data_IF_575303473151
#
_entry.id   IF_575303473151
#
_cell.length_a   1.000
_cell.length_b   1.000
_cell.length_c   1.000
_cell.angle_alpha   90.00
_cell.angle_beta   90.00
_cell.angle_gamma   90.00
#
_symmetry.space_group_name_H-M   'P 1'
#
loop_
_entity.id
_entity.type
_entity.pdbx_description
1 polymer ?
#
# COMPACT_ATOMS: atom_id res chain seq x y z
N UNK A 1 -12.19 67.20 45.78
CA UNK A 1 -13.31 66.40 45.56
C UNK A 1 -13.14 66.45 43.93
N UNK A 2 -12.82 65.19 43.31
CA UNK A 2 -12.94 64.17 42.96
C UNK A 2 -11.97 63.10 43.15
N UNK A 3 -11.71 61.95 43.42
CA UNK A 3 -10.67 61.18 43.15
C UNK A 3 -10.54 59.91 42.48
N UNK A 4 -9.41 59.60 42.04
CA UNK A 4 -9.23 58.31 41.64
C UNK A 4 -9.32 57.83 40.27
N UNK A 5 -8.91 56.88 39.11
CA UNK A 5 -7.75 55.77 39.48
C UNK A 5 -6.40 55.20 38.51
N UNK A 6 -6.10 54.80 38.56
CA UNK A 6 -5.04 54.10 38.24
C UNK A 6 -5.92 52.85 38.02
N UNK A 7 -5.59 51.80 36.50
CA UNK A 7 -5.78 50.80 36.30
C UNK A 7 -4.45 49.89 35.08
N UNK A 8 -3.84 49.73 35.55
CA UNK A 8 -2.44 48.84 34.81
C UNK A 8 -3.16 47.33 33.84
N UNK A 9 -2.40 46.98 33.23
CA UNK A 9 -2.66 45.84 32.02
C UNK A 9 -3.29 45.99 31.27
N UNK A 10 -2.65 45.57 29.94
CA UNK A 10 -1.70 44.06 29.71
C UNK A 10 -1.21 44.46 28.59
N UNK A 11 0.17 44.24 28.41
CA UNK A 11 0.81 44.13 26.89
C UNK A 11 0.85 42.20 26.29
N UNK A 12 -0.54 41.70 25.55
CA UNK A 12 -0.39 40.35 25.59
C UNK A 12 0.72 40.26 24.07
N UNK A 13 2.23 40.20 24.60
CA UNK A 13 2.94 39.57 23.53
C UNK A 13 2.53 37.97 22.31
N UNK A 14 1.65 37.98 21.76
CA UNK A 14 1.22 37.06 20.84
C UNK A 14 2.36 36.86 19.74
N UNK A 15 2.93 35.84 19.66
CA UNK A 15 4.06 35.80 19.05
C UNK A 15 3.39 34.74 18.26
N UNK A 16 2.53 35.26 16.87
CA UNK A 16 1.87 34.35 16.09
C UNK A 16 3.33 33.92 15.01
N UNK A 17 3.15 32.70 14.68
CA UNK A 17 4.31 32.16 13.63
C UNK A 17 3.54 32.87 12.35
N UNK A 18 4.37 33.34 11.72
CA UNK A 18 4.05 34.23 10.43
C UNK A 18 3.52 32.84 9.52
N UNK A 19 2.46 32.58 9.48
CA UNK A 19 2.17 31.98 8.31
C UNK A 19 2.22 32.65 7.17
N UNK A 20 3.26 32.77 6.42
CA UNK A 20 3.65 33.07 5.06
C UNK A 20 2.68 32.50 3.98
N UNK A 21 1.58 33.15 3.85
CA UNK A 21 1.07 32.93 2.57
C UNK A 21 1.70 32.96 1.22
N UNK A 22 2.32 32.28 0.67
CA UNK A 22 3.17 32.32 -0.77
C UNK A 22 1.63 32.09 -1.74
N UNK A 23 1.14 33.40 -2.24
CA UNK A 23 0.40 33.76 -3.50
C UNK A 23 1.38 32.82 -4.62
N UNK A 24 1.76 31.91 -5.36
CA UNK A 24 1.89 31.22 -6.22
C UNK A 24 0.99 31.29 -7.58
N UNK A 25 1.72 32.38 -8.80
CA UNK A 25 0.76 32.16 -10.19
C UNK A 25 1.11 30.86 -10.57
N UNK A 26 0.78 30.34 -11.01
CA UNK A 26 1.08 28.76 -11.37
C UNK A 26 0.58 28.68 -13.03
N UNK A 27 1.50 28.88 -13.92
CA UNK A 27 0.32 28.28 -15.16
C UNK A 27 -0.52 27.07 -15.31
N UNK A 28 -2.00 27.21 -15.46
CA UNK A 28 -2.58 25.86 -15.67
C UNK A 28 -2.30 25.19 -16.45
N UNK A 29 -1.10 25.10 -17.36
CA UNK A 29 -0.62 24.16 -18.07
C UNK A 29 0.33 23.41 -17.74
N UNK A 30 1.04 23.61 -16.61
CA UNK A 30 1.66 23.40 -15.47
C UNK A 30 0.98 21.83 -14.68
N UNK A 31 -0.48 22.10 -14.59
CA UNK A 31 -1.08 20.93 -13.85
C UNK A 31 -1.98 20.35 -14.53
N UNK A 32 -1.30 20.03 -15.97
CA UNK A 32 -1.25 18.32 -16.55
C UNK A 32 -0.55 17.53 -16.78
N UNK A 33 -1.67 16.64 -16.69
CA UNK A 33 -0.32 15.20 -17.38
C UNK A 33 0.37 15.51 -18.66
N UNK A 34 1.38 15.37 -18.36
CA UNK A 34 2.19 15.20 -19.52
C UNK A 34 1.96 14.22 -20.99
N UNK A 35 1.73 13.49 -20.28
CA UNK A 35 1.64 11.77 -20.76
C UNK A 35 0.03 12.30 -21.34
N UNK A 36 -1.02 12.35 -20.55
CA UNK A 36 -2.53 11.95 -21.03
C UNK A 36 -3.35 13.81 -21.35
N UNK A 37 -1.98 14.81 -20.68
CA UNK A 37 -2.83 15.87 -20.91
C UNK A 37 -4.22 16.29 -20.29
N UNK A 38 -4.70 15.37 -19.50
CA UNK A 38 -5.54 16.07 -18.14
C UNK A 38 -5.26 16.42 -17.28
N UNK A 39 -5.71 17.54 -16.80
CA UNK A 39 -5.67 18.57 -15.80
C UNK A 39 -6.24 17.83 -14.47
N UNK A 40 -4.67 18.18 -13.68
CA UNK A 40 -5.11 17.68 -12.30
C UNK A 40 -5.85 18.71 -11.54
N UNK A 41 -7.27 18.28 -11.02
CA UNK A 41 -7.74 18.33 -10.12
C UNK A 41 -7.61 19.52 -9.31
N UNK A 42 -8.23 20.88 -8.92
CA UNK A 42 -8.11 21.31 -7.83
C UNK A 42 -8.27 20.92 -6.81
N UNK A 43 -8.41 20.75 -5.12
CA UNK A 43 -7.30 21.64 -4.84
C UNK A 43 -6.31 20.18 -4.89
N UNK A 44 -5.13 20.56 -6.07
CA UNK A 44 -4.36 19.76 -6.40
C UNK A 44 -3.86 18.47 -5.81
N UNK A 45 -4.37 16.81 -6.77
CA UNK A 45 -3.44 16.35 -7.06
C UNK A 45 -4.96 15.00 -7.24
N UNK A 46 -4.57 15.05 -8.47
CA UNK A 46 -5.03 13.74 -9.34
C UNK A 46 -5.06 12.69 -8.85
N UNK A 47 -6.79 12.49 -8.43
CA UNK A 47 -7.80 11.57 -8.10
C UNK A 47 -7.70 10.36 -9.34
N UNK A 48 -7.65 10.58 -10.27
CA UNK A 48 -7.65 9.44 -11.36
C UNK A 48 -6.82 9.30 -12.86
N UNK A 49 -5.63 10.03 -12.33
CA UNK A 49 -4.59 10.11 -13.60
C UNK A 49 -3.63 8.60 -13.23
N UNK A 50 -3.56 7.85 -14.08
CA UNK A 50 -2.58 6.63 -14.02
C UNK A 50 -1.28 6.52 -14.19
N UNK A 51 -1.32 8.37 -14.76
CA UNK A 51 0.58 8.25 -14.53
C UNK A 51 0.69 9.05 -13.73
N UNK A 52 -0.03 9.29 -12.70
CA UNK A 52 0.36 10.09 -10.87
C UNK A 52 1.07 9.46 -10.49
N UNK A 53 2.17 10.41 -10.07
CA UNK A 53 3.39 9.19 -9.09
C UNK A 53 2.84 8.72 -7.71
N UNK A 54 3.52 7.62 -8.09
CA UNK A 54 3.11 6.59 -6.65
C UNK A 54 4.41 6.71 -5.65
N UNK A 55 4.14 7.06 -4.58
CA UNK A 55 5.46 6.66 -3.73
C UNK A 55 5.61 5.39 -3.55
N UNK A 56 7.24 4.87 -3.23
CA UNK A 56 7.45 3.88 -2.76
C UNK A 56 6.86 3.17 -1.25
N UNK A 57 6.54 1.98 -1.61
CA UNK A 57 6.19 1.37 -0.54
C UNK A 57 6.98 0.58 0.60
N UNK A 58 7.87 0.78 0.10
CA UNK A 58 9.06 0.35 1.10
C UNK A 58 9.43 1.70 2.28
N UNK A 59 9.22 1.06 3.25
CA UNK A 59 9.41 2.12 4.77
C UNK A 59 11.23 2.89 4.94
N UNK A 60 11.05 4.12 5.00
CA UNK A 60 12.21 4.73 4.70
C UNK A 60 12.89 5.36 3.20
N UNK A 61 12.14 4.20 1.98
CA UNK A 61 12.41 4.67 0.80
C UNK A 61 11.36 6.14 0.31
N UNK A 62 12.01 7.61 0.15
CA UNK A 62 11.37 8.49 -0.24
C UNK A 62 11.25 8.60 -2.20
N UNK A 63 11.47 7.76 -2.81
CA UNK A 63 11.26 7.42 -4.16
C UNK A 63 9.83 7.21 -4.58
N UNK A 64 9.41 8.13 -5.71
CA UNK A 64 8.17 8.45 -6.13
C UNK A 64 8.10 8.64 -7.47
N UNK A 65 7.63 7.70 -8.46
CA UNK A 65 7.30 7.60 -9.94
C UNK A 65 6.00 6.78 -10.36
N UNK A 66 6.12 7.16 -11.78
CA UNK A 66 5.06 6.49 -12.44
C UNK A 66 5.09 4.88 -11.74
N UNK A 67 3.82 4.13 -11.75
CA UNK A 67 3.45 2.85 -11.72
C UNK A 67 4.53 2.34 -12.47
N UNK A 68 4.80 2.33 -13.81
CA UNK A 68 5.92 1.62 -14.42
C UNK A 68 7.64 1.50 -13.72
N UNK A 69 7.75 3.09 -13.53
CA UNK A 69 9.27 3.46 -13.36
C UNK A 69 9.23 2.84 -11.77
N UNK A 70 8.64 2.97 -11.15
CA UNK A 70 8.00 2.31 -9.62
C UNK A 70 8.34 0.91 -9.54
N UNK A 71 7.68 -0.42 -10.63
CA UNK A 71 7.90 -1.14 -10.54
C UNK A 71 9.29 -1.82 -10.86
N UNK A 72 10.44 -0.58 -11.72
CA UNK A 72 11.59 -1.32 -11.91
C UNK A 72 12.17 -0.85 -10.53
N UNK A 73 12.42 0.66 -10.45
CA UNK A 73 12.46 0.61 -9.19
C UNK A 73 12.53 -0.64 -7.88
N UNK A 74 11.44 -0.69 -7.53
CA UNK A 74 11.10 -2.13 -6.72
C UNK A 74 12.47 -3.51 -6.81
N UNK A 75 12.24 -3.55 -8.40
CA UNK A 75 13.35 -4.90 -8.59
C UNK A 75 14.51 -4.16 -8.44
N UNK A 76 15.03 -2.96 -8.71
CA UNK A 76 16.61 -2.93 -8.50
C UNK A 76 17.19 -2.41 -7.26
N UNK A 77 16.20 -2.00 -6.52
CA UNK A 77 16.72 -0.97 -5.34
C UNK A 77 16.15 -2.15 -4.44
N UNK A 78 15.27 -3.13 -4.38
CA UNK A 78 14.44 -3.64 -3.02
C UNK A 78 14.45 -5.19 -3.16
N UNK A 79 14.83 -5.47 -4.31
CA UNK A 79 14.68 -6.95 -4.65
C UNK A 79 13.72 -7.68 -4.68
N UNK A 80 12.48 -7.11 -4.70
CA UNK A 80 11.04 -7.18 -4.78
C UNK A 80 11.04 -7.94 -6.27
N UNK A 81 11.25 -9.26 -6.73
CA UNK A 81 11.05 -9.32 -7.75
C UNK A 81 9.21 -9.52 -8.51
N UNK A 82 9.24 -8.93 -9.74
CA UNK A 82 7.94 -8.84 -10.15
C UNK A 82 7.41 -10.84 -10.56
N UNK A 83 6.08 -11.04 -9.83
CA UNK A 83 5.61 -12.46 -9.72
C UNK A 83 5.06 -12.97 -11.03
N UNK A 84 4.27 -12.57 -11.30
CA UNK A 84 2.91 -12.63 -13.09
C UNK A 84 2.66 -11.12 -12.37
N UNK A 85 1.87 -11.33 -14.18
CA UNK A 85 0.63 -10.36 -14.11
C UNK A 85 -0.80 -10.95 -14.45
N UNK A 86 -1.35 -10.11 -13.52
CA UNK A 86 -2.67 -10.44 -12.80
C UNK A 86 -3.93 -10.23 -13.69
N UNK A 87 -4.46 -10.43 -14.15
CA UNK A 87 -6.28 -10.05 -14.46
C UNK A 87 -7.22 -10.32 -13.64
N UNK A 88 -8.19 -9.32 -13.26
CA UNK A 88 -8.94 -9.15 -12.42
C UNK A 88 -10.14 -9.95 -12.54
N UNK A 89 -10.70 -10.92 -11.44
CA UNK A 89 -11.64 -11.77 -11.68
C UNK A 89 -11.32 -13.19 -11.74
N UNK A 90 -9.64 -12.98 -12.38
CA UNK A 90 -9.17 -14.49 -12.42
C UNK A 90 -8.23 -14.84 -11.50
N UNK A 91 -8.44 -15.75 -11.20
CA UNK A 91 -7.20 -16.99 -10.15
C UNK A 91 -6.26 -17.05 -10.46
N UNK A 92 -4.70 -16.34 -9.75
CA UNK A 92 -3.44 -16.43 -9.82
C UNK A 92 -2.97 -17.29 -8.70
N UNK A 93 -2.00 -18.61 -8.94
CA UNK A 93 -1.49 -19.48 -8.03
C UNK A 93 0.04 -18.76 -8.69
N UNK A 94 0.73 -18.58 -7.24
CA UNK A 94 2.04 -18.21 -6.33
C UNK A 94 2.42 -18.90 -5.94
N UNK A 95 4.05 -19.39 -5.79
CA UNK A 95 4.87 -20.31 -4.79
C UNK A 95 5.51 -19.03 -3.94
N UNK A 96 5.53 -19.22 -3.00
CA UNK A 96 6.39 -18.39 -1.57
C UNK A 96 6.98 -19.14 -0.87
N UNK A 97 8.04 -18.97 -1.19
CA UNK A 97 9.13 -19.53 -0.46
C UNK A 97 9.16 -19.02 1.04
N UNK A 98 9.45 -19.61 2.17
CA UNK A 98 9.33 -19.46 3.87
C UNK A 98 10.60 -20.33 4.50
N UNK A 99 11.52 -19.75 5.06
CA UNK A 99 11.62 -18.12 5.24
C UNK A 99 12.34 -17.37 4.14
N UNK A 100 11.19 -16.10 3.90
CA UNK A 100 11.38 -15.36 2.60
C UNK A 100 13.03 -14.55 2.77
N UNK A 101 13.99 -14.29 1.97
CA UNK A 101 14.86 -13.92 2.39
C UNK A 101 14.32 -12.68 0.99
N UNK A 102 13.27 -12.85 0.54
CA UNK A 102 12.62 -11.91 -0.58
C UNK A 102 11.41 -11.88 -0.03
N UNK A 103 11.31 -10.86 1.35
CA UNK A 103 9.66 -10.54 2.21
C UNK A 103 8.31 -9.79 1.27
N UNK A 104 8.88 -9.36 -0.22
CA UNK A 104 8.08 -8.52 -0.89
C UNK A 104 8.19 -8.98 -2.18
N UNK A 105 6.46 -8.87 -2.70
CA UNK A 105 6.79 -9.49 -4.26
C UNK A 105 5.98 -8.36 -5.22
N UNK A 106 6.07 -8.15 -6.28
CA UNK A 106 5.42 -7.22 -7.28
C UNK A 106 4.48 -8.32 -8.55
N UNK A 107 2.95 -7.61 -8.20
CA UNK A 107 1.75 -7.92 -8.97
C UNK A 107 1.54 -6.92 -10.05
N UNK A 108 1.31 -6.92 -11.07
CA UNK A 108 0.87 -5.94 -11.95
C UNK A 108 -0.19 -6.29 -13.03
N UNK A 109 -1.42 -5.01 -12.88
CA UNK A 109 -2.51 -5.76 -13.42
C UNK A 109 -2.52 -5.55 -15.37
N UNK A 110 -2.98 -6.31 -15.68
CA UNK A 110 -2.71 -6.27 -17.15
C UNK A 110 -3.73 -5.33 -18.02
N UNK A 111 -4.67 -5.12 -17.21
CA UNK A 111 -5.67 -4.00 -17.69
C UNK A 111 -5.62 -2.54 -17.89
N UNK A 112 -4.65 -1.76 -16.43
CA UNK A 112 -4.95 -0.83 -16.46
C UNK A 112 -3.56 -0.85 -15.26
N UNK A 113 -2.74 -1.55 -15.64
CA UNK A 113 -1.09 -1.38 -14.77
C UNK A 113 -1.15 -0.94 -13.50
N UNK A 114 -2.40 -1.32 -12.75
CA UNK A 114 -2.37 -0.94 -11.61
C UNK A 114 -0.76 -1.87 -10.72
N UNK A 115 -0.50 -1.40 -9.72
CA UNK A 115 1.03 -2.48 -9.45
C UNK A 115 0.24 -2.77 -7.70
N UNK A 116 0.55 -4.04 -7.52
CA UNK A 116 -0.52 -4.15 -6.34
C UNK A 116 1.23 -5.56 -5.19
N UNK A 117 1.30 -5.05 -3.64
CA UNK A 117 2.68 -5.46 -3.41
C UNK A 117 2.02 -6.32 -2.43
N UNK A 118 2.41 -8.06 -2.45
CA UNK A 118 2.12 -8.91 -1.97
C UNK A 118 3.47 -9.02 -0.84
N UNK A 119 3.22 -8.63 0.46
CA UNK A 119 3.66 -8.78 1.71
C UNK A 119 3.87 -10.34 2.10
N UNK A 120 5.11 -10.37 2.41
CA UNK A 120 5.19 -11.78 3.51
C UNK A 120 5.70 -11.84 4.84
N UNK A 121 5.13 -12.11 6.51
CA UNK A 121 5.87 -11.89 7.37
C UNK A 121 5.57 -13.40 8.18
N UNK A 122 6.41 -13.40 8.71
CA UNK A 122 6.44 -13.96 9.99
C UNK A 122 5.84 -13.66 11.31
N UNK A 123 4.85 -14.51 11.63
CA UNK A 123 3.80 -14.21 12.66
C UNK A 123 4.26 -15.56 13.81
N UNK A 124 4.37 -14.89 15.53
CA UNK A 124 4.26 -15.91 16.07
C UNK A 124 5.52 -16.34 16.85
N UNK A 125 5.17 -16.14 18.23
CA UNK A 125 6.81 -16.86 19.25
C UNK A 125 6.10 -17.65 20.20
N UNK A 126 6.68 -18.79 20.43
CA UNK A 126 6.40 -19.80 21.39
C UNK A 126 6.07 -20.97 20.80
N UNK A 127 6.07 -21.49 19.62
CA UNK A 127 5.59 -23.12 19.53
C UNK A 127 4.50 -23.15 18.48
N UNK A 128 3.86 -21.82 17.93
CA UNK A 128 2.81 -21.23 17.06
C UNK A 128 3.12 -20.53 16.03
N UNK A 129 4.36 -20.95 15.27
CA UNK A 129 4.10 -20.33 14.05
C UNK A 129 3.67 -20.23 12.75
N UNK A 130 3.72 -19.08 12.31
CA UNK A 130 2.54 -19.08 10.77
C UNK A 130 3.63 -18.01 10.38
N UNK A 131 2.68 -18.18 8.85
CA UNK A 131 3.64 -16.86 7.88
C UNK A 131 2.24 -15.90 7.82
N UNK A 132 1.99 -14.73 8.07
CA UNK A 132 0.95 -13.74 7.58
C UNK A 132 1.02 -13.44 6.04
N UNK A 133 0.31 -13.07 5.28
CA UNK A 133 0.50 -12.79 3.50
C UNK A 133 -0.72 -11.81 3.99
N UNK A 134 -0.37 -10.64 3.48
CA UNK A 134 -0.94 -9.13 3.06
C UNK A 134 -0.95 -8.86 1.54
N UNK A 135 -2.13 -8.81 1.12
CA UNK A 135 -1.83 -7.50 -0.20
C UNK A 135 -2.52 -6.30 -0.37
N UNK A 136 -1.38 -5.02 -0.72
CA UNK A 136 -1.45 -3.16 -0.83
C UNK A 136 -1.15 -3.15 -2.17
N UNK A 137 -2.37 -2.25 -2.38
CA UNK A 137 -2.25 -1.72 -3.97
C UNK A 137 -1.19 -0.43 -3.65
N UNK A 138 -0.64 -0.45 -4.74
CA UNK A 138 0.19 1.02 -4.93
C UNK A 138 -0.42 1.94 -4.89
N UNK A 139 -0.77 3.29 -4.88
CA UNK A 139 -1.58 4.49 -5.04
C UNK A 139 -0.90 5.76 -5.36
N UNK A 140 -1.40 6.53 -5.98
CA UNK A 140 -1.39 7.88 -5.91
C UNK A 140 -2.15 8.69 -4.13
N UNK A 141 -1.82 9.48 -4.05
CA UNK A 141 -2.21 9.77 -2.51
C UNK A 141 -3.70 10.38 -2.30
N UNK A 142 -4.10 10.10 -3.26
CA UNK A 142 -5.54 10.90 -3.83
C UNK A 142 -6.36 9.68 -4.20
N UNK A 143 -6.02 8.77 -4.59
CA UNK A 143 -7.05 7.89 -5.06
C UNK A 143 -7.63 6.90 -3.59
N UNK A 144 -8.94 7.86 -3.22
CA UNK A 144 -9.42 7.49 -1.52
C UNK A 144 -10.63 6.47 -1.36
N UNK A 145 -10.82 5.69 -2.28
CA UNK A 145 -11.90 4.28 -2.08
C UNK A 145 -11.16 2.81 -2.49
N UNK A 146 -11.22 2.14 -1.68
CA UNK A 146 -10.70 0.48 -1.84
C UNK A 146 -11.49 -0.05 -3.06
N UNK A 147 -11.36 0.09 -4.12
CA UNK A 147 -11.56 -0.01 -5.45
C UNK A 147 -11.52 -1.74 -5.82
N UNK A 148 -11.11 -2.41 -4.69
CA UNK A 148 -10.36 -3.70 -5.06
C UNK A 148 -10.71 -4.96 -3.66
N UNK A 149 -11.25 -6.07 -4.25
CA UNK A 149 -11.65 -6.56 -2.91
C UNK A 149 -10.36 -8.23 -3.38
N UNK A 150 -9.81 -8.40 -2.67
CA UNK A 150 -8.65 -9.46 -2.74
C UNK A 150 -9.07 -10.85 -1.76
N UNK A 151 -9.12 -12.58 -2.67
CA UNK A 151 -9.53 -13.64 -2.32
C UNK A 151 -8.21 -14.24 -2.36
N UNK A 152 -7.65 -14.63 -0.91
CA UNK A 152 -5.87 -14.95 -0.95
C UNK A 152 -6.39 -16.48 -0.50
N UNK A 153 -6.07 -17.46 -0.71
CA UNK A 153 -5.96 -19.10 0.03
C UNK A 153 -4.53 -19.76 -0.29
N UNK A 154 -4.62 -20.70 0.62
CA UNK A 154 -3.47 -21.47 0.82
C UNK A 154 -4.14 -22.88 1.26
N UNK A 155 -3.66 -23.77 0.53
CA UNK A 155 -3.73 -25.51 0.44
C UNK A 155 -3.32 -26.13 1.56
N UNK A 156 -3.09 -27.05 2.13
CA UNK A 156 -2.23 -27.93 2.94
C UNK A 156 -1.98 -29.10 1.51
N UNK A 157 -0.81 -29.54 2.06
CA UNK A 157 -0.16 -30.75 0.98
C UNK A 157 -0.97 -31.77 1.07
N UNK A 158 -1.41 -31.91 -0.09
CA UNK A 158 -2.34 -33.36 -0.19
C UNK A 158 -2.15 -34.41 1.12
N UNK A 159 -2.49 -34.51 2.27
CA UNK A 159 -2.81 -36.13 3.28
C UNK A 159 -3.43 -36.73 2.94
N UNK A 160 -3.98 -37.91 1.60
CA UNK A 160 -5.09 -38.40 1.92
C UNK A 160 -6.47 -38.14 2.23
N UNK A 161 -6.77 -37.28 2.77
CA UNK A 161 -8.29 -36.54 3.56
C UNK A 161 -8.22 -34.92 2.99
N UNK A 162 -9.83 -34.72 3.93
CA UNK A 162 -10.38 -33.52 3.60
C UNK A 162 -8.97 -32.32 3.49
N UNK A 163 -8.59 -31.68 2.00
CA UNK A 163 -7.42 -31.21 2.54
C UNK A 163 -7.85 -29.35 3.56
N UNK A 164 -6.87 -29.54 4.28
CA UNK A 164 -6.74 -28.14 5.32
C UNK A 164 -7.05 -26.97 3.99
N UNK A 165 -7.99 -26.01 4.19
CA UNK A 165 -7.74 -24.20 3.58
C UNK A 165 -7.75 -23.53 4.21
N UNK A 166 -6.72 -22.76 4.47
CA UNK A 166 -6.53 -21.15 4.68
C UNK A 166 -6.88 -20.08 3.97
N UNK A 167 -8.01 -19.55 3.90
CA UNK A 167 -8.48 -18.40 3.69
C UNK A 167 -8.82 -17.20 3.90
N UNK A 168 -8.70 -15.92 2.98
CA UNK A 168 -9.22 -14.54 3.89
C UNK A 168 -9.87 -13.86 2.30
N UNK A 169 -10.79 -13.41 2.79
CA UNK A 169 -11.59 -12.23 1.81
C UNK A 169 -11.48 -10.93 2.29
N UNK A 170 -10.61 -10.02 1.27
CA UNK A 170 -10.33 -8.62 1.89
C UNK A 170 -10.54 -7.11 1.21
N UNK A 171 -10.72 -6.61 1.95
CA UNK A 171 -10.67 -5.21 1.02
C UNK A 171 -9.13 -4.88 0.37
N UNK A 172 -8.71 -4.94 -0.30
CA UNK A 172 -7.07 -4.28 -0.97
C UNK A 172 -7.14 -2.59 -0.32
N UNK A 173 -6.22 -2.52 0.79
CA UNK A 173 -5.76 -0.94 1.13
C UNK A 173 -4.58 -0.13 -0.20
N UNK A 174 -5.00 0.56 0.22
CA UNK A 174 -3.91 1.90 -0.89
C UNK A 174 -3.54 2.62 -0.07
N UNK A 175 -1.60 2.70 -0.57
CA UNK A 175 -0.45 2.98 0.24
C UNK A 175 -0.38 3.86 -0.11
N UNK A 176 -1.63 5.06 -0.48
CA UNK A 176 -1.55 7.15 -1.17
C UNK A 176 -2.76 7.12 -0.05
N UNK A 177 -3.22 6.30 1.05
CA UNK A 177 -3.95 6.89 1.98
C UNK A 177 -3.32 7.29 3.50
N UNK A 178 -2.02 6.97 3.91
CA UNK A 178 -1.20 7.57 4.89
C UNK A 178 -0.66 8.59 4.24
N UNK A 179 -1.40 9.94 4.82
CA UNK A 179 -0.89 11.12 4.81
C UNK A 179 0.41 11.01 5.76
N UNK A 180 1.19 11.87 5.60
CA UNK A 180 2.46 11.63 6.24
C UNK A 180 2.63 12.16 7.56
N UNK A 181 3.61 11.16 8.33
CA UNK A 181 3.56 11.69 9.76
C UNK A 181 4.01 10.37 10.41
N UNK A 182 5.35 10.40 10.92
CA UNK A 182 5.96 8.96 11.34
C UNK A 182 4.85 8.54 12.94
N UNK A 183 4.77 7.02 12.45
CA UNK A 183 3.81 6.26 13.44
C UNK A 183 3.73 5.08 12.63
N UNK A 184 4.30 3.72 13.45
CA UNK A 184 4.45 2.50 12.67
C UNK A 184 3.48 1.94 11.91
N UNK A 185 3.74 1.48 10.87
CA UNK A 185 2.40 0.91 9.77
C UNK A 185 2.09 -0.40 10.73
N UNK A 186 1.43 0.15 11.57
CA UNK A 186 0.92 -1.22 12.54
C UNK A 186 -0.70 -0.50 13.00
N UNK A 187 -1.89 0.25 12.20
CA UNK A 187 -2.75 -0.80 12.06
C UNK A 187 -3.49 -1.89 11.11
N UNK A 188 -3.97 -2.73 11.55
CA UNK A 188 -4.32 -3.84 10.97
C UNK A 188 -4.64 -4.01 9.30
N UNK A 189 -3.75 -4.20 8.48
CA UNK A 189 -3.82 -5.04 7.33
C UNK A 189 -4.65 -5.84 7.47
N UNK A 190 -6.03 -6.54 7.11
CA UNK A 190 -6.04 -8.12 6.96
C UNK A 190 -5.40 -8.79 6.41
N UNK A 191 -5.15 -9.94 7.26
CA UNK A 191 -4.37 -10.88 6.41
C UNK A 191 -4.45 -12.56 6.61
N UNK A 192 -3.78 -12.87 5.46
CA UNK A 192 -3.92 -14.60 5.30
C UNK A 192 -3.07 -15.07 6.50
N UNK A 193 -3.23 -15.35 7.36
CA UNK A 193 -2.56 -16.69 8.46
C UNK A 193 -2.36 -17.89 7.93
N UNK A 194 -0.74 -17.97 7.58
CA UNK A 194 -0.68 -19.61 7.07
C UNK A 194 -0.06 -20.46 8.02
N UNK A 195 -0.70 -21.30 8.98
CA UNK A 195 0.17 -22.73 9.51
C UNK A 195 1.07 -23.44 8.76
N UNK A 196 2.31 -23.46 9.85
CA UNK A 196 3.73 -23.92 9.00
C UNK A 196 3.19 -25.76 8.72
N UNK A 197 2.05 -26.30 8.66
CA UNK A 197 1.80 -27.29 8.41
C UNK A 197 1.13 -27.40 7.11
N UNK A 198 0.72 -26.19 6.25
CA UNK A 198 0.48 -25.73 5.33
C UNK A 198 1.55 -25.27 4.36
N UNK A 199 2.70 -25.30 4.99
CA UNK A 199 4.06 -25.46 3.80
C UNK A 199 4.21 -26.50 2.53
N UNK A 200 4.58 -26.90 1.58
CA UNK A 200 4.79 -27.67 0.55
C UNK A 200 6.37 -27.59 1.01
N UNK A 201 7.13 -28.41 0.49
CA UNK A 201 8.63 -29.01 0.58
C UNK A 201 8.92 -29.22 1.86
N UNK A 202 9.94 -30.67 2.09
CA UNK A 202 10.46 -30.74 3.16
C UNK A 202 11.95 -30.08 3.38
N UNK A 203 12.77 -29.52 2.49
CA UNK A 203 13.81 -28.64 2.17
C UNK A 203 13.54 -27.22 2.19
N UNK A 204 13.06 -26.80 1.72
CA UNK A 204 12.40 -25.07 0.94
C UNK A 204 10.94 -25.66 1.02
N UNK A 205 10.24 -24.53 2.10
CA UNK A 205 9.24 -24.86 2.90
C UNK A 205 8.50 -23.61 2.14
N UNK A 206 7.13 -24.00 1.41
CA UNK A 206 6.66 -23.12 0.26
C UNK A 206 5.68 -23.33 0.51
N UNK A 207 4.92 -21.91 0.26
CA UNK A 207 2.97 -21.57 0.45
C UNK A 207 2.71 -21.89 -0.97
N UNK A 208 1.85 -22.41 -1.44
CA UNK A 208 1.17 -22.48 -2.75
C UNK A 208 -0.03 -21.85 -2.20
N UNK A 209 0.26 -20.66 -2.84
CA UNK A 209 -0.94 -19.17 -2.77
C UNK A 209 -1.91 -19.17 -3.97
N UNK A 210 -3.24 -19.38 -3.45
CA UNK A 210 -4.07 -18.72 -4.83
C UNK A 210 -4.66 -17.61 -4.25
N UNK A 211 -4.57 -16.44 -5.16
CA UNK A 211 -5.22 -15.00 -5.08
C UNK A 211 -6.14 -14.49 -5.97
N UNK A 212 -6.52 -13.97 -6.02
CA UNK A 212 -7.89 -13.69 -6.96
C UNK A 212 -7.94 -12.21 -6.32
N UNK A 213 -8.14 -11.32 -7.32
CA UNK A 213 -8.37 -9.50 -7.05
C UNK A 213 -9.57 -8.97 -8.11
N UNK A 214 -10.78 -8.53 -7.92
CA UNK A 214 -11.85 -8.33 -8.05
C UNK A 214 -12.16 -6.80 -7.92
N UNK A 215 -12.07 -5.98 -9.25
CA UNK A 215 -12.38 -5.24 -9.37
C UNK A 215 -14.06 -4.89 -8.38
N UNK A 216 -14.30 -3.71 -7.68
CA UNK A 216 -15.47 -3.33 -7.22
C UNK A 216 -16.33 -2.44 -8.18
N UNK A 217 -17.04 -3.31 -8.35
CA UNK A 217 -18.24 -2.02 -9.33
C UNK A 217 -18.88 -1.33 -8.63
N UNK A 218 -18.90 -0.15 -8.59
CA UNK A 218 -19.94 0.79 -8.20
C UNK A 218 -20.87 1.13 -8.55
#
# INVERSE_FOLDING_TARGET
MESNGDRAEKQEAGGGARRAELAVRIDMTMLHCPICFLAFKPPIFQRDCPHAPCACPEPGCAFAASPPALVDHLTAAHSCPVVDKVEYGKPLCVRVPVPASERRRVLVAEEDNRVFVLAVAGIGGGGRAATAVSLLRVAASAEAEPRYRCRMWANAPAAGGKADIAMVDMDVASTGAVAGGGGGVEEAAMFLGVPAKMLHGEESKEIVLGICIDKKTS
#
